data_IF_196920556646
#
_entry.id   IF_196920556646
#
_cell.length_a   1.000
_cell.length_b   1.000
_cell.length_c   1.000
_cell.angle_alpha   90.00
_cell.angle_beta   90.00
_cell.angle_gamma   90.00
#
_symmetry.space_group_name_H-M   'P 1'
#
loop_
_entity.id
_entity.type
_entity.pdbx_description
1 polymer ?
#
# COMPACT_ATOMS: atom_id res chain seq x y z
N UNK A 1 4.99 28.78 24.76
CA UNK A 1 5.92 29.65 23.29
C UNK A 1 6.56 28.52 22.65
N UNK A 2 7.23 28.10 21.65
CA UNK A 2 7.67 27.62 21.19
C UNK A 2 9.19 28.24 21.13
N UNK A 3 10.44 27.07 21.74
CA UNK A 3 11.61 28.04 22.09
C UNK A 3 12.12 28.35 20.71
N UNK A 4 13.52 29.34 20.83
CA UNK A 4 13.86 29.31 19.49
C UNK A 4 14.77 28.28 18.75
N UNK A 5 14.59 27.75 17.80
CA UNK A 5 15.32 26.71 17.31
C UNK A 5 14.35 25.30 17.40
N UNK A 6 13.09 25.27 17.79
CA UNK A 6 11.60 24.16 16.90
C UNK A 6 11.64 24.28 15.78
N UNK A 7 11.63 23.40 15.67
CA UNK A 7 11.04 23.12 13.72
C UNK A 7 9.39 23.48 13.62
N UNK A 8 9.25 25.19 13.84
CA UNK A 8 7.93 25.69 13.78
C UNK A 8 8.24 26.65 12.08
N UNK A 9 6.76 26.98 11.63
CA UNK A 9 6.69 27.63 10.33
C UNK A 9 5.89 28.91 10.93
N UNK A 10 5.79 29.64 10.38
CA UNK A 10 5.24 31.05 10.56
C UNK A 10 4.43 31.03 9.65
N UNK A 11 3.11 30.89 9.53
CA UNK A 11 2.39 31.30 8.55
C UNK A 11 1.73 32.68 7.96
N UNK A 12 0.96 33.19 7.00
CA UNK A 12 0.52 34.13 7.29
C UNK A 12 -0.45 35.13 7.87
N UNK A 13 -1.36 33.91 8.69
CA UNK A 13 -1.98 34.86 9.23
C UNK A 13 -1.04 34.92 10.80
N UNK A 14 0.54 34.93 10.88
CA UNK A 14 0.91 34.64 12.10
C UNK A 14 0.62 33.28 13.31
N UNK A 15 -0.28 32.33 12.82
CA UNK A 15 -0.16 31.01 13.30
C UNK A 15 1.17 30.31 13.25
N UNK A 16 2.10 30.01 14.16
CA UNK A 16 2.79 28.97 14.18
C UNK A 16 2.71 27.30 14.21
N UNK A 17 3.50 26.86 13.07
CA UNK A 17 3.45 25.16 13.65
C UNK A 17 4.30 24.52 13.56
N UNK A 18 4.01 23.71 14.21
CA UNK A 18 5.48 22.40 13.95
C UNK A 18 5.33 21.73 12.77
N UNK A 19 6.61 21.97 11.91
CA UNK A 19 6.84 21.11 10.73
C UNK A 19 7.96 20.00 10.78
N UNK A 20 7.31 19.20 9.64
CA UNK A 20 8.10 17.88 9.36
C UNK A 20 8.36 17.72 8.03
N UNK A 21 9.20 16.64 7.53
CA UNK A 21 9.43 16.61 6.28
C UNK A 21 8.28 17.24 4.83
N UNK A 22 7.39 16.74 5.47
CA UNK A 22 6.12 16.65 4.79
C UNK A 22 5.90 18.24 4.10
N UNK A 23 6.09 19.02 5.53
CA UNK A 23 5.97 20.26 5.22
C UNK A 23 7.47 20.70 4.11
N UNK A 24 8.07 20.67 4.92
CA UNK A 24 9.55 21.20 4.36
C UNK A 24 9.85 20.86 2.83
N UNK A 25 9.28 19.89 2.43
CA UNK A 25 9.86 19.78 0.83
C UNK A 25 8.26 19.78 0.24
N UNK A 26 7.32 19.80 1.15
CA UNK A 26 5.86 19.62 0.19
C UNK A 26 5.14 21.12 -0.07
N UNK A 27 5.59 22.08 1.11
CA UNK A 27 4.96 23.29 0.91
C UNK A 27 5.44 24.20 -0.01
N UNK A 28 6.82 24.09 -0.58
CA UNK A 28 7.28 24.26 -1.51
C UNK A 28 7.36 24.02 -2.78
N UNK A 29 6.31 22.68 -2.73
CA UNK A 29 6.56 21.73 -4.16
C UNK A 29 7.10 21.16 -4.74
N UNK A 30 8.36 20.84 -3.98
CA UNK A 30 10.23 20.54 -4.16
C UNK A 30 9.60 19.08 -4.04
N UNK A 31 8.66 18.12 -3.15
CA UNK A 31 8.52 16.85 -3.61
C UNK A 31 6.79 16.98 -3.82
N UNK A 32 6.51 15.64 -4.51
CA UNK A 32 4.86 15.64 -4.37
C UNK A 32 4.13 13.49 -3.87
N UNK A 33 3.44 13.82 -3.35
CA UNK A 33 3.42 13.01 -2.72
C UNK A 33 1.99 11.92 -3.02
N UNK A 34 2.14 10.90 -2.72
CA UNK A 34 0.81 10.18 -2.98
C UNK A 34 0.84 9.02 -1.83
N UNK A 35 -0.34 8.42 -1.50
CA UNK A 35 -0.59 7.32 -0.47
C UNK A 35 -1.31 6.06 -1.32
N UNK A 36 -0.89 4.98 -1.20
CA UNK A 36 -1.68 3.76 -1.05
C UNK A 36 -1.63 3.10 -0.48
N UNK A 37 -2.87 2.53 0.06
CA UNK A 37 -3.57 1.81 1.45
C UNK A 37 -4.06 0.43 1.26
N UNK A 38 -4.01 -0.31 2.38
CA UNK A 38 -4.76 -1.79 2.62
C UNK A 38 -5.93 -1.15 2.31
N UNK A 39 -7.11 -2.16 1.61
CA UNK A 39 -8.85 -1.63 2.06
C UNK A 39 -9.06 -2.72 2.96
N UNK A 40 -10.42 -2.14 3.54
CA UNK A 40 -11.02 -2.91 4.34
C UNK A 40 -12.32 -3.92 3.70
N UNK A 41 -12.51 -3.68 2.61
CA UNK A 41 -13.60 -4.46 1.80
C UNK A 41 -12.72 -5.70 0.68
N UNK A 42 -11.27 -5.49 0.94
CA UNK A 42 -10.48 -5.93 -0.08
C UNK A 42 -9.17 -6.21 0.82
N UNK A 43 -9.48 -6.48 2.08
CA UNK A 43 -8.46 -6.84 2.87
C UNK A 43 -7.04 -7.90 2.67
N UNK A 44 -7.10 -9.02 1.80
CA UNK A 44 -6.81 -9.92 1.03
C UNK A 44 -6.31 -9.65 -0.19
N UNK A 45 -6.39 -8.59 -1.04
CA UNK A 45 -6.42 -8.96 -2.23
C UNK A 45 -5.79 -6.73 -2.41
N UNK A 46 -4.44 -6.57 -2.37
CA UNK A 46 -4.27 -5.97 -2.68
C UNK A 46 -4.05 -4.51 -1.94
N UNK A 47 -3.61 -3.70 -3.40
CA UNK A 47 -4.25 -1.61 -2.37
C UNK A 47 -4.67 -0.73 -2.91
N UNK A 48 -5.27 -0.06 -2.61
CA UNK A 48 -6.37 1.10 -3.45
C UNK A 48 -5.76 2.40 -2.98
N UNK A 49 -5.62 3.46 -4.20
CA UNK A 49 -4.80 5.34 -4.03
C UNK A 49 -6.17 5.45 -2.95
N UNK A 50 -5.19 6.02 -2.11
CA UNK A 50 -6.04 7.12 -1.67
C UNK A 50 -5.84 8.56 -2.03
N UNK A 51 -4.90 8.61 -1.90
CA UNK A 51 -4.21 10.25 -2.68
C UNK A 51 -3.45 9.83 -4.00
N UNK A 52 -3.55 10.64 -5.16
CA UNK A 52 -3.03 10.90 -6.21
C UNK A 52 -1.86 11.07 -5.83
N UNK A 53 -0.59 11.27 -6.37
CA UNK A 53 0.45 11.96 -6.24
C UNK A 53 0.22 13.35 -6.62
N UNK A 54 0.33 14.44 -5.54
CA UNK A 54 0.59 15.85 -5.89
C UNK A 54 1.24 16.27 -5.24
N UNK A 55 0.97 17.92 -5.25
CA UNK A 55 1.83 18.41 -4.27
C UNK A 55 0.69 18.74 -2.83
N UNK A 56 1.60 18.81 -1.74
CA UNK A 56 1.26 18.78 -0.63
C UNK A 56 0.34 19.86 -0.11
N UNK A 57 0.90 21.43 -0.82
CA UNK A 57 0.11 22.06 -1.07
C UNK A 57 -1.20 22.58 -1.39
N UNK A 58 -2.15 20.96 -1.70
CA UNK A 58 -3.50 20.72 -1.64
C UNK A 58 -3.87 20.00 -0.65
N UNK A 59 -3.56 19.95 -0.10
CA UNK A 59 -4.07 19.56 1.59
C UNK A 59 -3.81 20.24 2.69
N UNK A 60 -3.12 21.49 2.38
CA UNK A 60 -2.51 22.45 3.81
C UNK A 60 -3.04 24.14 2.84
N UNK A 61 -3.52 24.47 3.89
CA UNK A 61 -3.71 25.83 3.72
C UNK A 61 -2.29 26.85 3.56
N UNK A 62 -1.60 26.69 3.00
CA UNK A 62 -0.12 27.07 3.34
C UNK A 62 0.33 29.08 2.91
N UNK A 63 -1.10 29.20 2.31
CA UNK A 63 -1.10 30.96 1.94
C UNK A 63 -1.59 30.98 2.94
N UNK A 64 -2.54 30.87 4.45
CA UNK A 64 -3.17 31.20 4.98
C UNK A 64 -2.69 30.96 6.64
N UNK A 65 -3.08 29.66 7.05
CA UNK A 65 -2.65 29.35 8.49
C UNK A 65 -2.15 27.99 8.59
N UNK A 66 -1.82 27.63 7.93
CA UNK A 66 -1.40 25.47 7.34
C UNK A 66 -1.85 24.73 8.00
N UNK A 67 -3.52 24.84 8.01
CA UNK A 67 -4.16 24.15 8.84
C UNK A 67 -4.26 22.55 7.28
N UNK A 68 -4.14 21.24 7.93
CA UNK A 68 -4.84 20.33 6.81
C UNK A 68 -6.45 20.46 6.80
N UNK A 69 -6.23 20.15 5.35
CA UNK A 69 -8.05 19.98 5.12
C UNK A 69 -8.44 18.67 4.55
N UNK A 70 -9.65 18.25 4.55
CA UNK A 70 -10.41 16.52 4.83
C UNK A 70 -10.03 16.78 3.44
N UNK A 71 -10.64 17.28 2.39
CA UNK A 71 -10.08 17.29 1.37
C UNK A 71 -8.70 17.79 0.19
N UNK A 72 -8.47 17.06 -0.40
CA UNK A 72 -7.10 17.51 -1.58
C UNK A 72 -7.62 18.18 -2.67
N UNK A 73 -7.04 19.35 -3.46
CA UNK A 73 -7.28 19.45 -4.96
C UNK A 73 -7.27 20.61 -5.27
N UNK A 74 -8.60 21.62 -5.20
CA UNK A 74 -8.87 22.78 -6.00
C UNK A 74 -8.33 23.79 -4.91
N UNK A 75 -8.12 24.86 -5.60
CA UNK A 75 -7.60 26.63 -4.81
C UNK A 75 -8.22 27.37 -5.18
N UNK A 76 -8.95 28.37 -4.32
CA UNK A 76 -9.13 29.35 -5.09
C UNK A 76 -8.36 30.50 -5.31
N UNK A 77 -8.58 31.34 -5.83
CA UNK A 77 -7.50 33.03 -5.95
C UNK A 77 -6.54 32.97 -4.71
N UNK A 78 -7.21 33.08 -3.39
CA UNK A 78 -6.03 33.23 -2.21
C UNK A 78 -5.23 32.00 -2.11
N UNK A 79 -5.06 30.82 -2.97
CA UNK A 79 -4.25 29.57 -2.56
C UNK A 79 -5.32 28.80 -1.26
N UNK A 80 -5.98 29.21 -1.27
CA UNK A 80 -7.12 28.55 0.08
C UNK A 80 -7.63 27.07 -0.66
N UNK A 81 -7.79 25.76 -0.27
CA UNK A 81 -8.12 24.62 -0.51
C UNK A 81 -9.85 25.00 -0.60
N UNK A 82 -10.15 24.47 -1.35
CA UNK A 82 -11.66 24.82 -1.53
C UNK A 82 -12.58 23.59 -1.99
N UNK A 83 -12.25 22.42 -2.10
CA UNK A 83 -12.58 21.28 -2.92
C UNK A 83 -11.60 20.46 -3.01
N UNK A 84 -12.16 19.48 -3.46
CA UNK A 84 -11.02 18.44 -4.45
C UNK A 84 -11.50 17.93 -5.37
N UNK A 85 -10.25 17.90 -6.74
CA UNK A 85 -10.94 17.77 -7.96
C UNK A 85 -11.66 16.15 -7.85
N UNK A 86 -11.23 15.42 -7.19
CA UNK A 86 -11.86 14.06 -6.88
C UNK A 86 -13.01 13.81 -5.70
N UNK A 87 -14.26 14.72 -5.88
CA UNK A 87 -15.47 14.42 -5.65
C UNK A 87 -15.33 13.84 -4.22
N UNK A 88 -15.34 14.81 -3.24
CA UNK A 88 -14.90 13.59 -1.80
C UNK A 88 -13.73 13.18 -1.24
N UNK A 89 -12.80 13.17 -2.25
CA UNK A 89 -11.57 12.47 -1.46
C UNK A 89 -10.32 13.03 -0.55
N UNK A 90 -9.94 11.87 0.54
CA UNK A 90 -9.66 12.54 1.70
C UNK A 90 -7.88 12.59 1.14
N UNK A 91 -7.14 13.53 1.83
CA UNK A 91 -5.84 13.52 1.75
C UNK A 91 -4.98 12.53 2.48
N UNK A 92 -3.51 12.82 2.41
CA UNK A 92 -2.89 11.91 3.08
C UNK A 92 -3.36 11.50 4.45
N UNK A 93 -3.51 13.06 5.17
CA UNK A 93 -3.57 12.97 7.03
C UNK A 93 -4.75 12.89 7.16
N UNK A 94 -5.56 13.34 6.26
CA UNK A 94 -7.08 12.63 6.85
C UNK A 94 -7.12 11.44 6.72
N UNK A 95 -6.72 11.25 5.42
CA UNK A 95 -7.01 8.80 5.04
C UNK A 95 -6.45 8.43 6.75
N UNK A 96 -5.30 8.69 6.36
CA UNK A 96 -4.35 8.19 7.55
C UNK A 96 -4.84 8.29 9.12
N UNK A 97 -5.42 9.75 9.26
CA UNK A 97 -6.17 9.63 10.80
C UNK A 97 -7.64 8.84 10.60
N UNK A 98 -8.11 8.30 9.81
CA UNK A 98 -9.30 7.99 9.96
C UNK A 98 -9.27 6.31 9.87
N UNK A 99 -8.06 5.17 9.35
CA UNK A 99 -7.87 4.12 9.30
C UNK A 99 -7.84 4.34 11.27
N UNK A 100 -8.94 2.83 11.54
CA UNK A 100 -8.95 2.62 12.79
C UNK A 100 -9.20 1.01 13.13
N UNK A 101 -8.87 0.04 13.89
CA UNK A 101 -9.54 -1.63 14.05
C UNK A 101 -11.29 -1.16 14.10
N UNK A 102 -11.87 -1.79 13.26
CA UNK A 102 -12.89 -2.04 13.16
C UNK A 102 -13.59 -3.39 13.34
N UNK A 103 -14.99 -2.77 13.90
CA UNK A 103 -15.85 -4.48 14.19
C UNK A 103 -15.53 -5.00 15.73
N UNK A 104 -14.71 -4.51 16.34
CA UNK A 104 -14.33 -5.19 17.51
C UNK A 104 -15.37 -4.69 18.84
N UNK A 105 -15.99 -5.76 19.28
CA UNK A 105 -16.58 -6.01 20.71
C UNK A 105 -15.52 -5.68 21.57
N UNK A 106 -16.11 -4.47 22.86
CA UNK A 106 -15.31 -4.23 24.26
C UNK A 106 -15.87 -5.61 24.57
N UNK A 107 -17.18 -6.11 24.76
CA UNK A 107 -17.90 -6.66 26.11
C UNK A 107 -17.44 -8.19 26.10
N UNK A 108 -16.85 -8.64 24.94
CA UNK A 108 -16.25 -10.26 24.67
C UNK A 108 -15.04 -10.05 24.40
N UNK A 109 -14.14 -8.98 23.47
CA UNK A 109 -12.74 -9.00 23.24
C UNK A 109 -12.71 -9.69 21.86
N UNK A 110 -14.34 -10.02 20.86
CA UNK A 110 -14.05 -10.34 19.51
C UNK A 110 -14.17 -9.62 19.02
N UNK A 111 -14.53 -9.74 17.57
CA UNK A 111 -14.71 -8.97 16.53
C UNK A 111 -16.02 -9.65 15.95
N UNK A 112 -16.92 -8.66 15.31
CA UNK A 112 -18.21 -9.17 14.86
C UNK A 112 -18.50 -10.19 13.36
N UNK A 113 -17.53 -9.76 12.47
CA UNK A 113 -17.32 -10.57 11.31
C UNK A 113 -15.99 -11.84 11.57
N UNK A 114 -15.41 -12.06 12.30
CA UNK A 114 -14.20 -12.77 12.26
C UNK A 114 -14.06 -14.04 13.64
N UNK A 115 -14.62 -15.26 13.33
CA UNK A 115 -14.31 -16.17 14.21
C UNK A 115 -12.74 -16.51 13.63
N UNK A 116 -11.52 -16.56 15.45
CA UNK A 116 -10.30 -17.00 15.08
C UNK A 116 -9.99 -17.60 14.64
N UNK A 117 -10.33 -18.40 13.41
CA UNK A 117 -10.01 -19.52 12.54
C UNK A 117 -9.11 -18.94 11.33
N UNK A 118 -8.15 -18.62 11.65
CA UNK A 118 -7.07 -18.41 11.08
C UNK A 118 -6.76 -19.26 9.59
N UNK A 119 -8.26 -20.04 9.39
CA UNK A 119 -8.03 -20.58 8.05
C UNK A 119 -8.44 -19.74 6.61
N UNK A 120 -8.33 -19.60 5.74
CA UNK A 120 -8.97 -18.60 4.74
C UNK A 120 -10.11 -18.38 4.92
N UNK A 121 -10.72 -16.80 5.12
CA UNK A 121 -11.92 -15.98 4.79
C UNK A 121 -11.52 -15.04 3.57
N UNK A 122 -13.14 -14.76 3.16
CA UNK A 122 -13.84 -14.17 2.16
C UNK A 122 -13.01 -12.81 2.34
N UNK A 123 -12.63 -11.94 0.90
CA UNK A 123 -12.38 -10.58 0.66
C UNK A 123 -13.61 -9.91 1.79
N UNK A 124 -13.13 -8.63 2.80
CA UNK A 124 -14.70 -7.73 3.15
C UNK A 124 -14.89 -8.39 4.31
N UNK A 125 -14.07 -9.83 4.81
CA UNK A 125 -14.79 -10.56 6.00
C UNK A 125 -12.77 -10.12 7.22
N UNK A 126 -12.97 -10.54 7.94
CA UNK A 126 -12.14 -10.12 9.29
C UNK A 126 -11.72 -8.98 8.75
N UNK A 127 -11.78 -7.86 8.63
CA UNK A 127 -11.86 -6.73 8.36
C UNK A 127 -10.23 -6.05 8.48
N UNK A 128 -10.06 -6.23 9.52
CA UNK A 128 -8.76 -5.73 10.25
C UNK A 128 -7.51 -6.71 10.07
N UNK A 129 -7.82 -8.01 9.40
CA UNK A 129 -6.81 -8.68 8.98
C UNK A 129 -6.55 -9.07 7.70
N UNK A 130 -5.25 -9.75 7.38
CA UNK A 130 -4.72 -9.64 5.46
C UNK A 130 -3.41 -8.23 5.63
N UNK A 131 -2.71 -8.91 4.66
CA UNK A 131 -1.62 -7.78 4.34
C UNK A 131 -0.97 -8.16 3.09
N UNK A 132 -1.60 -7.76 2.02
CA UNK A 132 -1.60 -7.94 1.17
C UNK A 132 0.02 -7.23 0.31
N UNK A 133 1.10 -6.90 1.48
CA UNK A 133 1.86 -6.48 0.89
C UNK A 133 2.54 -6.32 -0.62
N UNK A 134 2.57 -7.23 -1.28
CA UNK A 134 3.14 -7.48 -2.85
C UNK A 134 2.15 -6.94 -3.40
N UNK A 135 0.78 -6.94 -3.62
CA UNK A 135 -0.13 -6.69 -4.60
C UNK A 135 -0.51 -5.21 -3.92
N UNK A 136 -0.29 -4.56 -2.86
CA UNK A 136 -0.94 -3.39 -2.66
C UNK A 136 1.10 -2.85 -3.52
N UNK A 137 2.26 -3.36 -3.38
CA UNK A 137 3.14 -2.36 -4.01
C UNK A 137 2.98 -2.83 -5.50
N UNK A 138 2.50 -3.57 -6.17
CA UNK A 138 1.77 -3.40 -7.31
C UNK A 138 1.02 -2.45 -7.70
N UNK A 139 -0.27 -2.22 -6.95
CA UNK A 139 -1.06 -1.40 -7.22
C UNK A 139 -0.38 0.26 -7.41
N UNK A 140 0.58 0.38 -6.36
CA UNK A 140 1.38 1.19 -6.40
C UNK A 140 2.38 1.48 -7.85
N UNK A 141 3.37 0.99 -8.19
CA UNK A 141 3.76 0.78 -9.60
C UNK A 141 2.87 0.84 -10.67
N UNK A 142 1.94 -0.01 -11.06
CA UNK A 142 0.84 -0.03 -12.06
C UNK A 142 0.60 1.85 -12.33
N UNK A 143 0.57 2.26 -10.79
CA UNK A 143 0.19 4.07 -10.62
C UNK A 143 1.38 5.16 -11.45
N UNK A 144 2.54 4.39 -11.27
CA UNK A 144 3.47 4.95 -11.47
C UNK A 144 3.79 4.91 -12.93
N UNK A 145 3.40 3.50 -13.73
CA UNK A 145 3.12 3.22 -14.95
C UNK A 145 2.06 3.67 -15.92
N UNK A 146 1.15 4.51 -15.15
CA UNK A 146 0.37 5.52 -15.84
C UNK A 146 -0.99 4.64 -16.20
N UNK A 147 -1.32 3.75 -15.57
CA UNK A 147 -2.36 2.71 -15.18
C UNK A 147 -3.45 3.67 -14.66
N UNK A 148 -4.58 3.91 -15.89
CA UNK A 148 -5.55 4.87 -15.28
C UNK A 148 -7.04 4.65 -14.42
N UNK A 149 -6.95 3.13 -14.02
CA UNK A 149 -7.96 2.40 -13.89
C UNK A 149 -6.97 1.25 -12.20
N UNK A 150 -7.71 1.19 -11.26
CA UNK A 150 -7.46 0.33 -10.01
C UNK A 150 -7.83 -1.23 -10.60
N UNK A 151 -6.82 -2.17 -10.54
CA UNK A 151 -7.28 -3.24 -10.42
C UNK A 151 -8.71 -3.52 -9.94
N UNK A 152 -9.71 -4.72 -10.65
CA UNK A 152 -10.91 -4.44 -9.55
C UNK A 152 -10.76 -5.19 -8.82
N UNK A 153 -10.00 -6.54 -8.61
CA UNK A 153 -10.32 -7.10 -7.06
C UNK A 153 -9.32 -6.50 -6.29
N UNK A 154 -8.81 -5.36 -6.38
CA UNK A 154 -8.11 -4.61 -5.41
C UNK A 154 -8.37 -3.35 -4.82
N UNK A 155 -9.57 -3.02 -5.52
CA UNK A 155 -10.68 -1.72 -5.56
C UNK A 155 -11.46 -2.02 -3.98
N UNK A 156 -11.21 -1.32 -2.74
CA UNK A 156 -12.27 -0.94 -2.19
C UNK A 156 -13.45 -0.01 -2.15
N UNK A 157 -14.81 -0.15 -1.32
CA UNK A 157 -15.22 1.07 -0.50
C UNK A 157 -15.39 1.50 0.71
N UNK A 158 -13.88 2.08 1.25
CA UNK A 158 -13.65 2.54 2.21
C UNK A 158 -14.52 3.09 2.94
N UNK A 159 -15.27 3.86 2.19
CA UNK A 159 -16.61 4.73 3.18
C UNK A 159 -18.02 3.37 3.64
N UNK A 160 -17.80 2.38 3.11
CA UNK A 160 -19.10 1.54 3.70
C UNK A 160 -18.71 0.96 4.61
N UNK A 161 -17.53 1.27 5.33
CA UNK A 161 -16.56 0.89 7.09
C UNK A 161 -16.39 2.08 7.79
N UNK A 162 -15.52 2.71 7.23
CA UNK A 162 -15.18 4.41 8.12
C UNK A 162 -16.15 5.56 7.20
N UNK A 163 -17.43 5.51 7.65
CA UNK A 163 -17.97 7.19 7.55
C UNK A 163 -17.09 8.03 7.22
N UNK A 164 -17.26 8.83 6.02
CA UNK A 164 -15.78 9.84 6.35
C UNK A 164 -14.60 9.19 5.08
N UNK A 165 -14.36 8.09 5.08
CA UNK A 165 -12.59 7.53 4.15
C UNK A 165 -13.92 7.30 2.85
N UNK A 166 -13.16 8.49 1.93
CA UNK A 166 -13.52 8.24 0.66
C UNK A 166 -12.33 8.21 -0.24
N UNK A 167 -11.96 7.62 -1.08
CA UNK A 167 -11.13 7.22 -2.32
C UNK A 167 -11.21 7.81 -3.22
N UNK A 168 -10.51 8.30 -3.87
CA UNK A 168 -10.32 9.34 -5.24
C UNK A 168 -11.37 8.72 -6.81
N UNK A 169 -12.58 9.47 -7.06
CA UNK A 169 -13.22 8.60 -8.23
C UNK A 169 -11.86 7.81 -9.50
N UNK A 170 -10.97 9.14 -9.78
CA UNK A 170 -9.86 9.39 -10.56
C UNK A 170 -8.76 9.00 -10.31
N UNK A 171 -8.24 8.05 -9.83
CA UNK A 171 -6.65 7.41 -9.90
C UNK A 171 -5.62 7.31 -10.47
N UNK A 172 -6.09 8.00 -11.88
CA UNK A 172 -4.73 8.82 -12.62
C UNK A 172 -3.94 9.31 -12.12
N UNK A 173 -2.45 8.93 -12.31
CA UNK A 173 -1.37 9.57 -11.63
C UNK A 173 -1.60 11.05 -12.24
N UNK A 174 -0.78 12.13 -11.06
CA UNK A 174 -0.46 13.43 -11.64
C UNK A 174 0.38 13.48 -12.72
N UNK A 175 1.41 12.39 -13.25
CA UNK A 175 2.77 13.05 -13.86
C UNK A 175 2.55 13.06 -14.89
N UNK A 176 3.00 13.85 -15.92
CA UNK A 176 2.68 14.40 -17.03
C UNK A 176 4.71 14.63 -17.64
N UNK A 177 4.09 15.07 -18.98
CA UNK A 177 5.75 15.65 -20.01
C UNK A 177 6.25 16.45 -19.12
N UNK A 178 5.61 17.58 -18.32
CA UNK A 178 6.46 18.58 -17.59
C UNK A 178 6.93 17.64 -16.19
N UNK A 179 7.07 16.73 -15.96
CA UNK A 179 7.44 16.39 -14.75
C UNK A 179 7.83 15.24 -14.84
N UNK A 180 8.34 14.15 -16.34
CA UNK A 180 8.69 13.40 -16.54
C UNK A 180 9.98 12.69 -16.18
N UNK A 181 10.57 13.89 -15.88
CA UNK A 181 12.16 13.30 -15.44
C UNK A 181 12.81 13.41 -13.57
N UNK A 182 10.78 13.30 -13.13
CA UNK A 182 11.01 13.12 -11.98
C UNK A 182 11.32 12.15 -11.07
N UNK A 183 12.13 11.96 -10.13
CA UNK A 183 12.35 10.76 -9.55
C UNK A 183 11.38 10.04 -8.87
N UNK A 184 10.69 8.74 -9.19
CA UNK A 184 9.73 8.05 -8.64
C UNK A 184 10.28 7.34 -7.57
N UNK A 185 9.74 7.25 -6.22
CA UNK A 185 9.96 6.88 -4.92
C UNK A 185 9.30 6.31 -4.43
N UNK A 186 9.07 4.60 -4.06
CA UNK A 186 8.39 4.32 -2.71
C UNK A 186 8.94 3.62 -1.59
N UNK A 187 8.07 4.39 -1.13
CA UNK A 187 8.28 3.98 0.89
C UNK A 187 7.25 3.13 1.14
N UNK A 188 7.92 1.77 1.69
CA UNK A 188 6.95 0.61 1.92
C UNK A 188 7.05 0.91 3.41
N UNK A 189 5.88 0.97 4.07
CA UNK A 189 5.51 0.80 5.25
C UNK A 189 4.76 -0.42 5.78
N UNK A 190 5.66 -1.37 7.03
CA UNK A 190 4.28 -2.59 6.91
C UNK A 190 5.01 -2.81 8.72
N UNK A 191 3.66 -2.83 9.12
CA UNK A 191 3.54 -3.45 10.56
C UNK A 191 3.54 -4.34 11.07
N UNK A 192 2.90 -5.38 10.35
CA UNK A 192 2.71 -6.44 10.90
C UNK A 192 2.92 -7.52 9.68
N UNK A 193 2.77 -8.81 9.94
CA UNK A 193 3.34 -9.58 8.83
C UNK A 193 1.88 -9.77 7.52
N UNK A 194 3.15 -10.17 6.84
CA UNK A 194 2.82 -10.14 5.46
C UNK A 194 1.88 -11.61 5.07
N UNK A 195 0.52 -11.38 4.71
CA UNK A 195 -0.36 -12.28 4.20
C UNK A 195 -1.18 -12.10 3.06
N UNK A 196 -1.46 -13.17 2.16
CA UNK A 196 -2.39 -13.20 1.12
C UNK A 196 -1.71 -12.12 0.36
N UNK A 197 -0.49 -12.21 0.05
CA UNK A 197 0.36 -11.25 -0.96
C UNK A 197 0.35 -11.72 -2.13
N UNK A 198 0.91 -12.79 -3.02
CA UNK A 198 0.99 -13.92 -4.16
C UNK A 198 0.09 -14.30 -4.73
N UNK A 199 -1.44 -14.35 -4.47
CA UNK A 199 -2.51 -15.13 -5.40
C UNK A 199 -2.66 -14.46 -6.27
N UNK A 200 -2.94 -12.73 -6.19
CA UNK A 200 -2.71 -11.62 -7.85
C UNK A 200 -1.40 -11.09 -8.35
N UNK A 201 -0.67 -11.96 -8.02
CA UNK A 201 0.44 -11.18 -8.62
C UNK A 201 0.71 -12.45 -10.15
N UNK A 202 -0.27 -13.54 -10.18
CA UNK A 202 -0.12 -14.36 -10.91
C UNK A 202 -1.15 -13.90 -12.96
N UNK A 203 -0.45 -13.50 -13.84
CA UNK A 203 -1.05 -13.31 -15.09
C UNK A 203 -2.36 -13.90 -15.59
N UNK A 204 -2.24 -15.07 -15.20
CA UNK A 204 -3.72 -16.27 -15.61
C UNK A 204 -4.87 -15.72 -14.96
N UNK A 205 -4.98 -14.97 -13.87
CA UNK A 205 -6.03 -14.48 -13.06
C UNK A 205 -6.06 -12.94 -13.16
N UNK A 206 -5.41 -11.86 -13.84
CA UNK A 206 -6.04 -10.18 -12.88
C UNK A 206 -5.58 -9.33 -14.32
N UNK A 207 -4.78 -9.47 -15.41
CA UNK A 207 -4.18 -8.80 -16.14
C UNK A 207 -3.01 -7.78 -15.50
N UNK A 208 -3.25 -7.70 -13.92
CA UNK A 208 -2.91 -7.12 -13.57
C UNK A 208 -1.03 -6.68 -13.49
N UNK A 209 -0.36 -7.36 -13.73
CA UNK A 209 1.05 -8.11 -14.18
C UNK A 209 1.06 -7.57 -15.49
N UNK A 210 0.44 -7.63 -16.47
CA UNK A 210 0.73 -7.31 -17.91
C UNK A 210 0.55 -5.81 -18.17
N UNK A 211 -0.76 -5.35 -17.33
CA UNK A 211 -0.61 -3.84 -17.93
C UNK A 211 1.23 -2.79 -17.42
N UNK A 212 1.94 -3.73 -16.93
CA UNK A 212 3.21 -2.69 -16.20
C UNK A 212 4.43 -2.91 -17.41
N UNK A 213 4.54 -4.10 -18.22
CA UNK A 213 5.10 -4.43 -19.61
C UNK A 213 5.10 -6.13 -19.44
N UNK A 214 4.25 -6.35 -20.71
CA UNK A 214 4.40 -8.14 -21.02
C UNK A 214 5.30 -8.96 -20.64
N UNK A 215 6.09 -8.55 -19.82
CA UNK A 215 7.24 -9.33 -19.42
C UNK A 215 7.77 -9.57 -17.90
N UNK A 216 6.28 -8.72 -17.10
CA UNK A 216 6.52 -9.00 -15.87
C UNK A 216 6.29 -10.37 -14.81
N UNK A 217 7.01 -10.86 -14.92
CA UNK A 217 6.19 -12.27 -13.54
C UNK A 217 7.44 -12.46 -12.21
N UNK A 218 6.43 -11.88 -11.49
CA UNK A 218 7.12 -11.78 -10.16
C UNK A 218 7.63 -12.86 -9.50
N UNK A 219 6.99 -14.16 -9.75
CA UNK A 219 7.29 -15.34 -9.13
C UNK A 219 8.99 -15.80 -9.68
N UNK A 220 9.14 -15.42 -11.50
CA UNK A 220 10.58 -16.03 -11.65
C UNK A 220 11.70 -14.51 -11.41
N UNK A 221 11.28 -13.35 -11.46
CA UNK A 221 12.09 -12.41 -10.50
C UNK A 221 12.32 -12.60 -9.17
N UNK A 222 11.56 -13.18 -8.77
CA UNK A 222 11.67 -13.53 -7.13
C UNK A 222 12.82 -14.97 -7.20
N UNK A 223 12.28 -15.50 -8.28
CA UNK A 223 13.34 -16.95 -8.00
C UNK A 223 15.27 -16.32 -8.33
N UNK A 224 15.02 -15.21 -9.17
CA UNK A 224 16.56 -14.56 -9.12
C UNK A 224 17.38 -14.30 -8.35
N UNK A 225 16.63 -13.27 -7.60
CA UNK A 225 16.89 -13.04 -6.52
C UNK A 225 17.19 -13.85 -5.38
N UNK A 226 16.19 -15.13 -4.74
CA UNK A 226 16.51 -16.22 -4.14
C UNK A 226 18.12 -16.82 -4.99
N UNK A 227 18.17 -16.79 -5.96
CA UNK A 227 19.67 -17.43 -6.31
C UNK A 227 20.70 -16.45 -6.29
N UNK A 228 20.73 -14.91 -6.53
CA UNK A 228 21.45 -14.36 -6.30
C UNK A 228 21.95 -14.16 -4.92
N UNK A 229 21.23 -14.30 -3.76
CA UNK A 229 21.50 -14.31 -2.56
C UNK A 229 21.69 -15.56 -1.40
N UNK A 230 21.75 -16.44 -2.59
CA UNK A 230 22.33 -17.97 -2.86
C UNK A 230 21.71 -18.88 -1.58
N UNK A 231 20.01 -18.82 -1.57
CA UNK A 231 19.10 -19.48 -1.04
C UNK A 231 18.75 -20.75 -1.70
N UNK A 232 19.28 -20.78 -2.66
CA UNK A 232 18.25 -22.04 -3.43
C UNK A 232 19.07 -23.07 -2.73
N UNK A 233 18.46 -24.55 -2.50
CA UNK A 233 18.85 -25.61 -2.08
C UNK A 233 19.17 -25.74 -0.27
N UNK A 234 19.05 -24.25 0.36
CA UNK A 234 18.66 -24.04 1.82
C UNK A 234 18.04 -24.61 2.18
N UNK A 235 18.15 -25.00 3.43
CA UNK A 235 16.86 -25.59 4.62
C UNK A 235 16.29 -23.62 4.95
N UNK A 236 14.96 -23.66 4.74
CA UNK A 236 14.81 -22.50 5.65
C UNK A 236 13.18 -22.50 6.30
N UNK A 237 12.92 -22.00 7.40
CA UNK A 237 11.78 -22.14 8.52
C UNK A 237 10.33 -21.23 7.52
N UNK A 238 9.50 -21.88 6.81
CA UNK A 238 8.45 -21.55 6.12
C UNK A 238 7.39 -22.40 6.00
N UNK A 239 6.27 -21.99 5.77
CA UNK A 239 5.07 -22.84 5.93
C UNK A 239 4.95 -23.96 4.36
N UNK A 240 5.17 -22.84 3.20
CA UNK A 240 5.20 -24.26 2.06
C UNK A 240 6.85 -23.74 1.27
N UNK A 241 6.84 -24.48 0.94
CA UNK A 241 8.30 -24.31 -0.30
C UNK A 241 8.05 -24.63 -1.73
N UNK A 242 6.91 -24.76 -2.20
CA UNK A 242 5.86 -24.62 -3.53
C UNK A 242 6.05 -26.43 -3.97
N UNK A 243 6.53 -27.40 -3.17
CA UNK A 243 6.66 -29.10 -3.39
C UNK A 243 5.57 -29.78 -2.65
N UNK A 244 5.02 -30.24 -3.07
CA UNK A 244 3.37 -30.94 -2.99
C UNK A 244 4.38 -32.55 -2.19
N UNK A 245 3.54 -32.53 -0.54
CA UNK A 245 4.43 -33.54 -0.08
C UNK A 245 2.95 -34.52 0.15
N UNK A 246 3.27 -35.63 -0.17
CA UNK A 246 2.22 -36.81 -0.30
C UNK A 246 1.80 -36.90 1.61
N UNK A 247 0.20 -36.66 1.44
CA UNK A 247 -0.09 -36.43 3.19
C UNK A 247 -0.03 -35.95 4.48
N UNK A 248 0.77 -34.60 3.60
CA UNK A 248 0.44 -33.37 4.44
C UNK A 248 -0.30 -31.91 3.63
N UNK A 249 -0.89 -31.80 4.20
CA UNK A 249 -2.21 -30.65 3.43
C UNK A 249 -1.48 -29.29 3.66
N UNK A 250 -0.60 -29.54 2.30
CA UNK A 250 -0.17 -28.12 2.07
C UNK A 250 0.98 -27.56 2.49
N UNK A 251 1.90 -28.17 3.32
CA UNK A 251 3.05 -28.02 4.36
C UNK A 251 2.79 -26.65 4.80
N UNK A 252 1.66 -26.70 5.80
CA UNK A 252 1.21 -24.95 6.15
C UNK A 252 1.76 -25.23 7.48
N UNK A 253 2.86 -25.51 7.93
CA UNK A 253 3.32 -25.54 9.36
C UNK A 253 4.77 -25.11 9.08
N UNK A 254 5.37 -24.60 10.37
CA UNK A 254 7.02 -24.04 10.24
C UNK A 254 7.71 -24.99 10.51
N UNK A 255 8.38 -25.37 9.78
CA UNK A 255 9.49 -26.22 9.64
C UNK A 255 10.78 -26.20 8.75
N UNK A 256 11.99 -26.72 9.06
CA UNK A 256 12.56 -26.26 7.83
C UNK A 256 12.41 -27.23 6.40
N UNK A 257 12.14 -26.52 5.79
CA UNK A 257 12.19 -26.80 4.34
C UNK A 257 13.15 -26.42 3.22
N UNK A 258 13.91 -27.07 2.57
CA UNK A 258 14.61 -26.92 0.90
C UNK A 258 13.61 -26.05 0.19
N UNK A 259 14.94 -24.74 0.30
CA UNK A 259 13.86 -23.48 -1.05
C UNK A 259 14.65 -23.69 -2.20
N UNK A 260 14.26 -24.35 -3.41
CA UNK A 260 14.53 -25.04 -4.46
C UNK A 260 14.47 -23.05 -5.65
N UNK A 261 13.25 -23.08 -5.09
CA UNK A 261 12.34 -21.20 -6.30
C UNK A 261 11.73 -20.66 -4.66
N UNK A 262 12.66 -19.30 -4.46
CA UNK A 262 12.03 -18.17 -3.58
C UNK A 262 10.61 -18.06 -4.15
N UNK A 263 9.64 -18.22 -4.80
CA UNK A 263 8.91 -16.98 -5.82
C UNK A 263 7.59 -18.15 -5.60
N UNK A 264 7.75 -19.33 -4.97
CA UNK A 264 7.12 -20.60 -4.63
C UNK A 264 6.94 -20.48 -3.04
N UNK A 265 7.94 -19.96 -2.19
CA UNK A 265 7.87 -20.04 -0.91
C UNK A 265 6.77 -18.94 -0.56
N UNK A 266 5.54 -19.63 0.32
CA UNK A 266 4.44 -19.26 1.10
C UNK A 266 4.58 -19.61 2.62
N UNK A 267 4.24 -18.29 3.63
CA UNK A 267 4.10 -18.65 4.83
C UNK A 267 5.02 -18.01 5.51
N UNK A 268 5.11 -16.63 6.38
CA UNK A 268 6.19 -16.50 7.31
C UNK A 268 6.20 -17.28 8.83
N UNK A 269 7.09 -17.57 9.36
CA UNK A 269 6.75 -18.38 10.36
C UNK A 269 7.86 -17.62 11.22
N UNK A 270 7.74 -17.65 12.57
CA UNK A 270 6.75 -18.70 13.23
C UNK A 270 5.46 -18.01 13.08
N UNK A 271 5.07 -16.55 12.61
CA UNK A 271 3.61 -16.33 13.21
C UNK A 271 2.79 -16.51 12.12
N UNK A 272 2.68 -16.80 11.24
CA UNK A 272 1.74 -17.22 10.43
C UNK A 272 1.81 -17.82 8.82
N UNK A 273 1.89 -19.32 9.32
CA UNK A 273 2.52 -20.16 8.03
C UNK A 273 1.41 -20.15 7.18
N UNK A 274 0.00 -20.59 7.89
CA UNK A 274 -0.77 -20.69 6.96
C UNK A 274 -1.41 -19.43 6.04
N UNK A 275 -1.21 -18.10 6.71
CA UNK A 275 -1.96 -16.88 5.96
C UNK A 275 -0.92 -16.53 4.22
N UNK A 276 -0.21 -17.47 3.80
CA UNK A 276 0.17 -17.01 2.54
C UNK A 276 1.41 -15.95 1.86
N UNK A 277 1.74 -15.37 3.08
CA UNK A 277 2.86 -14.60 2.34
C UNK A 277 3.54 -14.89 2.06
N UNK A 278 4.17 -14.20 1.09
CA UNK A 278 5.17 -14.52 -0.04
C UNK A 278 6.13 -13.34 -0.08
N UNK A 279 7.49 -13.59 -0.93
CA UNK A 279 8.55 -13.18 -0.93
C UNK A 279 8.77 -12.16 -2.03
N UNK A 280 7.06 -11.87 -3.04
CA UNK A 280 7.43 -11.73 -4.40
C UNK A 280 7.03 -10.02 -4.49
N UNK A 281 7.13 -9.47 -3.55
CA UNK A 281 7.69 -7.83 -3.75
C UNK A 281 8.90 -7.76 -3.93
N UNK A 282 9.87 -8.55 -3.23
CA UNK A 282 11.34 -8.66 -3.98
C UNK A 282 11.27 -8.42 -5.61
N UNK A 283 10.96 -9.50 -6.08
CA UNK A 283 10.93 -9.32 -7.47
C UNK A 283 10.25 -8.15 -8.27
N UNK A 284 9.02 -7.76 -7.55
CA UNK A 284 8.35 -6.23 -8.48
C UNK A 284 9.02 -5.09 -7.83
N UNK A 285 10.32 -5.34 -6.89
CA UNK A 285 10.98 -4.47 -6.34
C UNK A 285 12.26 -3.94 -7.68
N UNK A 286 12.78 -5.58 -7.80
CA UNK A 286 13.76 -5.60 -9.07
C UNK A 286 12.71 -5.18 -10.03
N UNK A 287 11.82 -5.59 -10.32
CA UNK A 287 11.65 -5.29 -11.89
C UNK A 287 11.39 -3.68 -12.02
N UNK A 288 11.00 -3.17 -10.70
CA UNK A 288 10.53 -1.12 -11.07
C UNK A 288 12.62 -0.47 -11.03
N UNK A 289 13.08 -1.63 -10.53
CA UNK A 289 14.56 -0.77 -10.32
C UNK A 289 14.80 -0.79 -11.66
N UNK A 290 15.12 -2.20 -12.77
CA UNK A 290 15.69 -2.28 -13.69
C UNK A 290 15.06 -2.21 -15.23
N UNK A 291 13.90 -1.60 -15.35
CA UNK A 291 13.12 -1.26 -15.98
C UNK A 291 12.64 0.17 -15.72
N UNK A 292 12.76 0.86 -17.10
CA UNK A 292 11.89 2.20 -16.86
C UNK A 292 10.25 2.17 -17.10
N UNK A 293 9.72 2.62 -15.98
CA UNK A 293 8.59 2.71 -16.17
C UNK A 293 7.58 3.62 -16.27
#
# INVERSE_FOLDING_TARGET
GFASGDRCKEYPDSTLKPIGLLQEYGDTERMWFGVVTGTYDKNKSGGDVQKRVGPFTDEVNVNVDGRFVKTYGLKNAAGQNTGSQQANANGIINSLSLFRIVDYRHSDGLYDDCDFRLASFADGRCKNWGNPLAEAYLAALRWFANQNSAVGAFRGNESNVIDGLNTPTNRSPSLSDDNSCASLNTIVFNSSVISYDGDQLDTASYGAVEDLNSALDSRALTNLIGRSEDMVGKPYFVGENGQTVPGDAGHQICTAKTVNNLGDVRGVCPEAPRLEGTFRISGLAYHAYANDM
#
